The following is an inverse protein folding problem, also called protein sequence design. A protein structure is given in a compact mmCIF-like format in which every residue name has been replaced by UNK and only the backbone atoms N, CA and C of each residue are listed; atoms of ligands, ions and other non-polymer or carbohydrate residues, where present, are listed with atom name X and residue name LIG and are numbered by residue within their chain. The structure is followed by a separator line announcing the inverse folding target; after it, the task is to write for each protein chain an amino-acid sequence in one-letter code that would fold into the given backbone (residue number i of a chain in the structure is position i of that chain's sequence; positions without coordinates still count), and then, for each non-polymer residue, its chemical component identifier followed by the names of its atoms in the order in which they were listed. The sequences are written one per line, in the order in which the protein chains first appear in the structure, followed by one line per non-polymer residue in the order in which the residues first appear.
data_IF_032306788445
#
_entry.id   IF_032306788445
#
_cell.length_a   1.000
_cell.length_b   1.000
_cell.length_c   1.000
_cell.angle_alpha   90.00
_cell.angle_beta   90.00
_cell.angle_gamma   90.00
#
_symmetry.space_group_name_H-M   'P 1'
#
loop_
_entity.id
_entity.type
_entity.pdbx_description
1 polymer ?
#
# COMPACT_ATOMS: atom_id res chain seq x y z
N UNK A 1 11.10 26.51 40.47
CA UNK A 1 10.42 27.58 40.37
C UNK A 1 10.21 27.68 38.77
N UNK A 2 8.78 27.75 38.24
CA UNK A 2 7.49 27.06 38.70
C UNK A 2 6.45 26.09 38.10
N UNK A 3 6.22 25.26 38.25
CA UNK A 3 5.32 24.19 37.57
C UNK A 3 3.79 25.12 37.90
N UNK A 4 3.29 24.13 36.96
CA UNK A 4 1.49 23.98 36.87
C UNK A 4 0.77 24.71 35.76
N UNK A 5 -0.22 24.62 34.86
CA UNK A 5 -1.38 23.36 35.42
C UNK A 5 -2.15 22.51 34.45
N UNK A 6 -2.27 21.72 34.20
CA UNK A 6 -3.07 20.84 33.36
C UNK A 6 -4.67 21.62 33.79
N UNK A 7 -5.81 22.00 32.74
CA UNK A 7 -7.16 21.71 32.55
C UNK A 7 -7.81 20.91 32.38
N UNK A 8 -8.39 19.93 33.23
CA UNK A 8 -9.56 19.24 33.16
C UNK A 8 -11.03 19.54 32.68
N UNK A 9 -11.76 19.01 31.87
CA UNK A 9 -13.16 18.91 32.07
C UNK A 9 -14.24 19.02 30.43
N UNK A 10 -14.86 18.16 30.43
CA UNK A 10 -16.14 17.58 31.22
C UNK A 10 -17.00 16.41 30.62
N UNK A 11 -17.61 15.05 31.15
CA UNK A 11 -18.07 14.18 31.12
C UNK A 11 -19.51 14.59 30.82
N UNK A 12 -20.01 13.92 29.93
CA UNK A 12 -21.94 13.53 30.23
C UNK A 12 -22.01 12.25 30.05
N UNK A 13 -21.99 11.56 31.07
CA UNK A 13 -22.32 10.54 31.22
C UNK A 13 -23.97 10.14 31.17
N UNK A 14 -24.42 9.40 30.03
CA UNK A 14 -25.71 8.84 30.17
C UNK A 14 -26.11 7.65 30.44
N UNK A 15 -26.58 7.50 31.58
CA UNK A 15 -27.56 6.17 32.06
C UNK A 15 -28.05 5.31 31.26
N UNK A 16 -27.63 3.91 30.72
CA UNK A 16 -28.52 2.91 30.27
C UNK A 16 -29.17 1.87 30.91
N UNK A 17 -30.41 2.14 31.04
CA UNK A 17 -31.09 1.55 31.79
C UNK A 17 -30.80 -0.42 31.26
N UNK A 18 -31.14 -1.48 32.01
CA UNK A 18 -31.20 -2.81 31.53
C UNK A 18 -32.08 -3.18 30.43
N UNK A 19 -31.65 -3.44 29.37
CA UNK A 19 -32.68 -4.25 28.28
C UNK A 19 -32.32 -6.16 28.66
N UNK A 20 -33.22 -6.66 28.83
CA UNK A 20 -33.00 -8.01 29.46
C UNK A 20 -32.18 -8.98 29.02
N UNK A 21 -31.61 -9.65 29.47
CA UNK A 21 -30.96 -10.93 29.31
C UNK A 21 -31.04 -11.88 28.09
N UNK A 22 -30.30 -11.70 26.70
CA UNK A 22 -30.43 -13.08 26.00
C UNK A 22 -28.79 -13.51 26.20
N UNK A 23 -28.75 -14.42 26.68
CA UNK A 23 -27.76 -15.38 26.47
C UNK A 23 -27.39 -15.42 24.98
N UNK A 24 -26.30 -14.32 24.42
CA UNK A 24 -25.40 -14.72 23.90
C UNK A 24 -23.64 -14.91 23.69
N UNK A 25 -23.29 -15.67 23.55
CA UNK A 25 -21.83 -16.43 23.52
C UNK A 25 -21.32 -14.81 23.08
N UNK A 26 -20.51 -14.34 24.87
CA UNK A 26 -19.03 -13.56 24.42
C UNK A 26 -18.41 -13.83 23.46
N UNK A 27 -17.90 -12.43 22.72
CA UNK A 27 -17.11 -13.01 21.68
C UNK A 27 -15.78 -13.17 21.78
N UNK A 28 -15.05 -14.24 21.42
CA UNK A 28 -13.45 -14.35 21.75
C UNK A 28 -12.94 -13.04 22.01
N UNK A 29 -12.41 -12.61 22.87
CA UNK A 29 -10.93 -11.67 23.01
C UNK A 29 -10.27 -11.60 21.57
N UNK A 30 -9.98 -10.28 21.29
CA UNK A 30 -8.96 -9.62 20.06
C UNK A 30 -8.22 -11.34 19.78
N UNK A 31 -7.78 -11.59 18.96
CA UNK A 31 -6.78 -12.90 18.35
C UNK A 31 -5.46 -12.72 18.79
N UNK A 32 -4.94 -12.86 19.71
CA UNK A 32 -3.17 -12.82 20.48
C UNK A 32 -2.91 -12.97 18.83
N UNK A 33 -2.23 -11.97 18.67
CA UNK A 33 -1.18 -12.32 17.90
C UNK A 33 0.05 -13.32 17.78
N UNK A 34 0.15 -13.71 18.65
CA UNK A 34 1.18 -15.01 19.01
C UNK A 34 0.95 -16.24 18.95
N UNK A 35 -0.27 -16.72 18.40
CA UNK A 35 -0.57 -17.70 17.75
C UNK A 35 -0.37 -18.22 16.38
N UNK A 36 -1.19 -16.53 15.30
CA UNK A 36 -0.46 -16.80 13.80
C UNK A 36 1.22 -16.91 13.64
N UNK A 37 1.71 -15.59 14.90
CA UNK A 37 3.14 -15.32 14.60
C UNK A 37 3.62 -17.00 14.93
N UNK A 38 3.33 -17.53 15.74
CA UNK A 38 4.00 -19.22 16.08
C UNK A 38 3.48 -20.33 14.56
N UNK A 39 2.17 -20.08 14.19
CA UNK A 39 2.07 -21.05 13.26
C UNK A 39 2.41 -20.54 11.81
N UNK A 40 2.77 -19.18 11.86
CA UNK A 40 3.77 -18.82 10.97
C UNK A 40 5.54 -19.20 10.97
N UNK A 41 5.68 -19.04 12.33
CA UNK A 41 7.12 -19.54 12.25
C UNK A 41 7.39 -21.56 12.05
N UNK A 42 6.28 -21.74 12.19
CA UNK A 42 6.27 -23.63 12.40
C UNK A 42 5.57 -24.22 10.77
N UNK A 43 5.60 -22.98 10.06
CA UNK A 43 4.72 -23.36 8.93
C UNK A 43 5.98 -23.41 7.69
N UNK A 44 5.90 -23.80 6.50
CA UNK A 44 6.80 -23.94 5.42
C UNK A 44 7.64 -22.45 5.02
N UNK A 45 8.87 -23.03 5.28
CA UNK A 45 9.87 -22.16 4.97
C UNK A 45 9.92 -21.77 3.62
N UNK A 46 9.10 -20.54 2.85
CA UNK A 46 8.31 -20.77 1.32
C UNK A 46 9.03 -19.49 0.88
N UNK A 47 10.57 -19.88 0.28
CA UNK A 47 11.68 -18.56 -0.15
C UNK A 47 11.27 -18.49 -1.22
N UNK A 48 10.70 -19.68 -2.06
CA UNK A 48 10.09 -19.34 -3.57
C UNK A 48 8.87 -20.00 -3.76
N UNK A 49 8.52 -19.52 -4.57
CA UNK A 49 7.07 -20.27 -5.11
C UNK A 49 7.08 -20.60 -6.32
N UNK A 50 6.70 -21.74 -6.69
CA UNK A 50 6.13 -22.41 -8.12
C UNK A 50 4.99 -21.75 -8.68
N UNK A 51 4.68 -21.06 -10.15
CA UNK A 51 3.77 -20.75 -10.57
C UNK A 51 2.09 -21.19 -9.67
N UNK A 52 2.05 -22.91 -9.90
CA UNK A 52 1.06 -23.33 -9.28
C UNK A 52 0.97 -22.97 -7.84
N UNK A 53 2.02 -23.01 -6.89
CA UNK A 53 2.13 -22.40 -5.78
C UNK A 53 1.58 -21.10 -5.23
N UNK A 54 2.24 -20.04 -6.13
CA UNK A 54 1.58 -18.94 -6.22
C UNK A 54 -0.17 -19.10 -6.68
N UNK A 55 -0.69 -20.14 -7.69
CA UNK A 55 -2.01 -19.77 -7.72
C UNK A 55 -2.50 -19.99 -6.38
N UNK A 56 -2.25 -21.06 -6.14
CA UNK A 56 -2.70 -21.97 -5.20
C UNK A 56 -3.48 -20.91 -3.75
N UNK A 57 -2.20 -20.50 -3.49
CA UNK A 57 -1.74 -19.43 -2.23
C UNK A 57 -2.76 -18.42 -2.40
N UNK A 58 -2.96 -17.41 -3.96
CA UNK A 58 -3.78 -16.54 -4.37
C UNK A 58 -5.11 -16.87 -4.11
N UNK A 59 -5.23 -18.27 -4.47
CA UNK A 59 -7.25 -18.82 -4.50
C UNK A 59 -7.29 -19.30 -2.91
N UNK A 60 -6.51 -19.38 -1.91
CA UNK A 60 -6.88 -19.03 -0.75
C UNK A 60 -6.71 -17.96 -0.08
N UNK A 61 -5.97 -16.58 -0.38
CA UNK A 61 -5.97 -15.67 -0.15
C UNK A 61 -7.33 -14.88 -0.73
N UNK A 62 -7.93 -14.99 -1.90
CA UNK A 62 -9.57 -14.53 -2.28
C UNK A 62 -10.67 -15.34 -1.60
N UNK A 63 -10.41 -16.43 -1.36
CA UNK A 63 -11.52 -17.11 -0.37
C UNK A 63 -11.68 -16.41 1.09
N UNK A 64 -10.55 -16.35 1.86
CA UNK A 64 -10.00 -15.73 2.51
C UNK A 64 -10.79 -14.38 2.64
N UNK A 65 -10.62 -13.74 2.19
CA UNK A 65 -11.13 -12.50 2.20
C UNK A 65 -12.77 -12.45 1.72
N UNK A 66 -13.26 -13.10 0.91
CA UNK A 66 -14.61 -13.79 0.90
C UNK A 66 -15.33 -13.72 2.28
N UNK A 67 -14.73 -14.86 2.71
CA UNK A 67 -15.06 -15.60 3.65
C UNK A 67 -15.06 -14.13 5.13
N UNK A 68 -14.10 -13.49 5.06
CA UNK A 68 -13.88 -12.62 6.01
C UNK A 68 -14.90 -11.55 5.99
N UNK A 69 -15.45 -11.12 5.31
CA UNK A 69 -16.62 -9.66 4.93
C UNK A 69 -18.07 -10.33 4.72
N UNK A 70 -17.85 -11.85 4.68
CA UNK A 70 -18.95 -12.44 4.22
C UNK A 70 -19.51 -13.74 4.98
N UNK A 71 -18.68 -14.49 5.40
CA UNK A 71 -19.60 -15.70 6.30
C UNK A 71 -20.14 -15.11 7.75
N UNK A 72 -20.65 -14.89 8.02
CA UNK A 72 -21.42 -15.12 9.87
C UNK A 72 -20.46 -15.04 10.18
N UNK A 73 -20.28 -16.16 10.80
CA UNK A 73 -19.12 -16.49 11.66
C UNK A 73 -17.54 -16.23 11.88
N UNK A 74 -17.50 -15.44 10.30
CA UNK A 74 -16.00 -14.78 10.84
C UNK A 74 -16.08 -13.25 11.00
N UNK A 75 -17.57 -12.45 9.71
CA UNK A 75 -17.11 -11.26 9.79
C UNK A 75 -17.90 -10.48 10.89
N UNK A 76 -18.55 -11.79 11.75
CA UNK A 76 -18.79 -11.06 13.26
C UNK A 76 -17.77 -11.12 14.22
N UNK A 77 -16.29 -11.89 13.85
CA UNK A 77 -15.01 -12.25 14.45
C UNK A 77 -15.13 -13.25 15.62
N UNK A 78 -15.78 -14.50 15.10
CA UNK A 78 -15.75 -15.48 15.90
C UNK A 78 -14.80 -16.47 15.82
N UNK A 79 -13.84 -16.12 14.92
CA UNK A 79 -12.40 -17.01 14.81
C UNK A 79 -10.80 -15.78 14.71
N UNK A 80 -10.10 -16.55 14.99
CA UNK A 80 -8.97 -15.96 14.88
C UNK A 80 -8.78 -16.40 13.13
N UNK A 81 -8.74 -15.28 12.43
CA UNK A 81 -8.71 -15.21 10.90
C UNK A 81 -7.24 -15.59 10.42
N UNK A 82 -6.27 -14.27 11.17
CA UNK A 82 -5.35 -14.56 10.59
C UNK A 82 -4.92 -16.21 10.74
N UNK A 83 -5.06 -16.74 12.02
CA UNK A 83 -4.28 -17.70 12.48
C UNK A 83 -5.61 -18.91 11.50
N UNK A 84 -5.95 -18.57 11.23
CA UNK A 84 -7.23 -19.46 10.21
C UNK A 84 -6.38 -19.82 9.06
N UNK A 85 -5.75 -18.46 8.15
CA UNK A 85 -5.51 -18.93 6.49
C UNK A 85 -3.98 -19.11 7.00
N UNK A 86 -2.92 -19.35 8.24
CA UNK A 86 -1.69 -19.57 8.50
C UNK A 86 -1.99 -21.33 8.49
N UNK A 87 -3.30 -22.06 9.42
CA UNK A 87 -3.74 -23.41 9.29
C UNK A 87 -3.75 -24.00 8.06
N UNK A 88 -4.40 -23.26 7.04
CA UNK A 88 -4.66 -23.79 6.07
C UNK A 88 -3.57 -23.68 4.94
N UNK A 89 -2.22 -22.81 5.11
CA UNK A 89 -1.40 -22.31 4.03
C UNK A 89 -0.45 -23.78 3.79
N UNK A 90 0.14 -24.58 4.36
CA UNK A 90 0.63 -25.65 4.56
C UNK A 90 0.27 -26.35 3.27
N UNK A 91 -1.36 -27.05 3.53
CA UNK A 91 -1.87 -28.08 3.03
C UNK A 91 -2.01 -27.49 1.29
N UNK A 92 -2.52 -26.02 1.50
CA UNK A 92 -3.08 -25.43 -0.07
C UNK A 92 -1.49 -25.41 -0.94
N UNK A 93 -0.52 -25.04 -0.40
CA UNK A 93 0.66 -25.29 -0.65
C UNK A 93 1.21 -26.38 -1.43
N UNK A 94 0.79 -27.83 -0.66
CA UNK A 94 1.16 -28.95 -0.71
C UNK A 94 0.24 -29.25 -1.75
N UNK A 95 -1.30 -29.01 -2.60
CA UNK A 95 -1.81 -29.09 -3.23
C UNK A 95 -1.19 -29.11 -4.87
N UNK A 96 -1.60 -30.38 -5.79
CA UNK A 96 -0.97 -30.62 -7.14
C UNK A 96 -1.92 -29.96 -8.37
N UNK A 97 -3.05 -29.92 -7.23
CA UNK A 97 -4.50 -29.41 -8.93
C UNK A 97 -4.98 -28.85 -8.04
N UNK A 98 -6.30 -28.24 -9.01
CA UNK A 98 -7.32 -27.38 -9.10
C UNK A 98 -8.24 -28.12 -8.34
N UNK A 99 -8.55 -29.51 -8.81
CA UNK A 99 -9.58 -30.11 -7.67
C UNK A 99 -8.93 -30.35 -6.28
N UNK A 100 -7.67 -31.03 -5.90
CA UNK A 100 -7.58 -31.03 -4.80
C UNK A 100 -7.56 -29.37 -3.88
N UNK A 101 -7.14 -28.52 -4.34
CA UNK A 101 -7.07 -27.20 -4.05
C UNK A 101 -8.68 -27.29 -3.45
N UNK A 102 -9.51 -26.69 -4.17
CA UNK A 102 -11.01 -26.91 -4.18
C UNK A 102 -10.99 -27.60 -3.15
N UNK A 103 -11.23 -29.26 -3.59
CA UNK A 103 -11.69 -29.89 -2.03
C UNK A 103 -11.18 -29.28 -0.68
N UNK A 104 -10.34 -29.00 -0.45
CA UNK A 104 -9.65 -28.36 0.81
C UNK A 104 -10.35 -26.79 1.31
N UNK A 105 -10.24 -26.39 0.00
CA UNK A 105 -11.15 -24.93 0.44
C UNK A 105 -12.73 -25.11 0.62
N UNK A 106 -13.49 -26.00 0.03
CA UNK A 106 -14.75 -26.51 0.30
C UNK A 106 -14.86 -27.12 1.76
N UNK A 107 -14.25 -27.54 1.56
CA UNK A 107 -13.88 -28.25 3.53
C UNK A 107 -13.95 -26.97 4.02
N UNK A 108 -13.00 -26.68 3.98
CA UNK A 108 -12.92 -25.51 5.08
C UNK A 108 -14.11 -24.32 5.46
N UNK A 109 -14.52 -23.77 4.30
CA UNK A 109 -15.70 -23.18 4.05
C UNK A 109 -16.71 -23.92 5.07
N UNK A 110 -16.63 -24.94 4.59
CA UNK A 110 -17.98 -25.71 5.40
C UNK A 110 -18.09 -26.09 6.92
N UNK A 111 -16.51 -26.25 6.99
CA UNK A 111 -16.17 -26.47 8.96
C UNK A 111 -16.80 -25.21 9.42
N UNK A 112 -16.77 -24.12 8.60
CA UNK A 112 -17.73 -23.18 9.79
C UNK A 112 -18.75 -22.77 9.68
N UNK A 113 -19.61 -23.91 9.43
CA UNK A 113 -21.17 -23.60 9.85
C UNK A 113 -21.66 -22.99 8.67
N UNK A 114 -22.97 -23.27 9.01
CA UNK A 114 -24.06 -23.16 8.00
C UNK A 114 -24.23 -21.20 8.07
N UNK A 115 -24.65 -21.09 6.56
CA UNK A 115 -24.97 -19.70 6.46
C UNK A 115 -26.36 -19.23 6.35
N UNK A 116 -27.25 -19.02 7.32
CA UNK A 116 -28.90 -18.82 6.91
C UNK A 116 -29.13 -18.53 5.41
N UNK A 117 -30.10 -18.69 4.99
CA UNK A 117 -30.84 -17.67 3.91
C UNK A 117 -31.26 -16.50 4.13
N UNK A 118 -30.78 -15.65 3.49
CA UNK A 118 -30.89 -14.06 3.72
C UNK A 118 -31.92 -13.44 3.26
N UNK A 119 -33.60 -13.66 4.31
CA UNK A 119 -34.65 -13.28 4.11
C UNK A 119 -34.84 -11.97 3.57
N UNK A 120 -34.27 -10.81 4.28
CA UNK A 120 -34.33 -9.55 4.08
C UNK A 120 -32.56 -8.99 4.33
N UNK A 121 -32.14 -9.10 2.86
CA UNK A 121 -30.66 -8.48 3.02
C UNK A 121 -30.85 -7.05 2.82
N UNK A 122 -29.52 -6.76 3.26
CA UNK A 122 -29.87 -5.01 3.20
C UNK A 122 -30.04 -4.30 1.23
N UNK A 123 -30.53 -3.44 1.11
CA UNK A 123 -30.98 -3.32 -0.38
C UNK A 123 -29.78 -2.50 -0.71
N UNK A 124 -29.86 -2.38 -2.39
CA UNK A 124 -28.62 -1.64 -2.81
C UNK A 124 -29.09 -0.15 -2.60
N UNK A 125 -28.03 0.60 -2.38
CA UNK A 125 -28.41 1.98 -2.66
C UNK A 125 -29.43 2.84 -3.67
N UNK A 126 -30.17 3.57 -3.96
CA UNK A 126 -31.14 3.83 -4.76
C UNK A 126 -30.07 4.88 -5.92
N UNK A 127 -29.05 5.79 -5.26
CA UNK A 127 -28.09 6.55 -6.08
C UNK A 127 -27.28 5.49 -7.34
N UNK A 128 -27.00 5.70 -8.46
CA UNK A 128 -26.01 5.29 -9.01
C UNK A 128 -24.85 4.94 -8.09
N UNK A 129 -23.82 3.53 -8.00
CA UNK A 129 -22.80 3.10 -7.30
C UNK A 129 -21.92 2.60 -9.04
N UNK A 130 -20.68 3.77 -8.80
CA UNK A 130 -19.92 3.72 -9.36
C UNK A 130 -18.84 2.24 -9.34
N UNK A 131 -18.71 2.08 -8.73
CA UNK A 131 -18.09 0.36 -8.21
C UNK A 131 -18.90 -0.46 -7.27
N UNK A 132 -19.50 -1.67 -7.59
CA UNK A 132 -19.87 -2.62 -7.00
C UNK A 132 -18.85 -3.44 -6.59
N UNK A 133 -19.45 -4.37 -5.68
CA UNK A 133 -18.72 -6.06 -4.93
C UNK A 133 -18.05 -6.81 -6.47
N UNK A 134 -17.14 -6.45 -6.91
CA UNK A 134 -16.96 -7.46 -7.69
C UNK A 134 -16.57 -8.85 -7.81
N UNK A 135 -16.90 -10.25 -7.59
CA UNK A 135 -16.76 -11.64 -7.19
C UNK A 135 -17.00 -12.62 -8.86
N UNK A 136 -16.67 -11.83 -10.01
CA UNK A 136 -16.26 -12.41 -10.75
C UNK A 136 -15.13 -13.90 -10.71
N UNK A 137 -14.22 -13.54 -10.07
CA UNK A 137 -12.85 -14.63 -9.69
C UNK A 137 -13.56 -15.37 -9.09
N UNK A 138 -14.72 -15.43 -8.09
CA UNK A 138 -14.80 -16.71 -7.19
C UNK A 138 -15.45 -17.86 -8.47
N UNK A 139 -16.35 -17.22 -9.42
CA UNK A 139 -16.80 -17.95 -10.67
C UNK A 139 -15.88 -18.40 -12.05
N UNK A 140 -14.96 -18.26 -11.26
CA UNK A 140 -13.64 -18.89 -12.57
C UNK A 140 -13.72 -20.18 -12.30
N UNK A 141 -14.51 -20.86 -13.54
CA UNK A 141 -14.10 -22.72 -13.88
C UNK A 141 -12.84 -22.86 -13.78
N UNK A 142 -12.03 -22.46 -14.36
CA UNK A 142 -10.42 -23.00 -14.54
C UNK A 142 -9.60 -22.68 -13.26
N UNK A 143 -9.96 -22.26 -12.45
CA UNK A 143 -9.30 -21.83 -10.89
C UNK A 143 -10.73 -22.50 -10.12
N UNK A 144 -11.73 -22.98 -9.83
CA UNK A 144 -12.60 -23.34 -8.52
C UNK A 144 -13.39 -24.72 -9.60
N UNK A 145 -13.85 -25.53 -8.41
CA UNK A 145 -14.45 -26.71 -8.60
C UNK A 145 -15.86 -26.17 -8.77
N UNK A 146 -17.02 -26.68 -9.47
CA UNK A 146 -18.61 -26.52 -9.38
C UNK A 146 -18.90 -26.34 -7.69
N UNK A 147 -18.96 -27.35 -7.33
CA UNK A 147 -19.41 -27.07 -5.68
C UNK A 147 -18.84 -25.94 -4.73
N UNK A 148 -17.32 -25.61 -5.19
CA UNK A 148 -16.50 -24.61 -4.21
C UNK A 148 -17.31 -23.30 -4.87
N UNK A 149 -17.63 -22.96 -6.04
CA UNK A 149 -18.07 -21.65 -6.57
C UNK A 149 -19.35 -21.77 -6.08
N UNK A 150 -20.44 -23.01 -5.81
CA UNK A 150 -21.27 -22.59 -5.58
C UNK A 150 -21.72 -22.40 -4.02
N UNK A 151 -21.08 -22.90 -3.35
CA UNK A 151 -20.44 -22.16 -2.27
C UNK A 151 -20.65 -20.76 -2.01
N UNK A 152 -19.07 -20.64 -2.46
CA UNK A 152 -18.97 -19.15 -2.07
C UNK A 152 -20.09 -18.31 -2.88
N UNK A 153 -20.57 -18.86 -4.20
CA UNK A 153 -22.24 -17.76 -4.54
C UNK A 153 -23.23 -18.05 -4.00
N UNK A 154 -23.24 -18.90 -2.62
CA UNK A 154 -24.19 -18.92 -1.90
C UNK A 154 -24.04 -18.08 -0.48
N UNK A 155 -22.60 -17.70 -0.11
CA UNK A 155 -22.15 -16.61 0.80
C UNK A 155 -22.58 -15.81 0.29
N UNK A 156 -22.26 -15.45 -0.86
CA UNK A 156 -21.89 -14.13 -1.25
C UNK A 156 -23.32 -13.60 -1.16
N UNK A 157 -24.31 -14.07 -1.65
CA UNK A 157 -25.87 -13.71 -1.71
C UNK A 157 -26.71 -13.53 -0.88
N UNK A 158 -25.93 -14.36 0.37
CA UNK A 158 -26.55 -14.33 2.12
C UNK A 158 -25.46 -14.28 3.06
N UNK A 159 -24.94 -12.68 2.23
CA UNK A 159 -23.88 -12.59 3.58
C UNK A 159 -24.39 -11.97 4.46
N UNK A 160 -23.23 -12.42 5.56
CA UNK A 160 -23.00 -11.53 6.80
C UNK A 160 -24.47 -10.12 6.85
N UNK A 161 -25.22 -9.88 7.94
CA UNK A 161 -25.65 -8.20 7.87
C UNK A 161 -25.58 -7.83 9.28
N UNK A 162 -25.03 -8.34 9.96
CA UNK A 162 -25.12 -7.79 11.39
C UNK A 162 -23.70 -6.99 11.39
N UNK A 163 -23.02 -6.44 12.46
CA UNK A 163 -22.09 -5.47 12.90
C UNK A 163 -20.96 -6.19 12.54
N UNK A 164 -20.11 -5.33 12.10
CA UNK A 164 -18.79 -6.08 10.83
C UNK A 164 -17.57 -5.33 12.19
N UNK A 165 -16.99 -6.91 12.52
CA UNK A 165 -15.85 -7.08 13.01
C UNK A 165 -14.56 -5.94 12.48
N UNK A 166 -14.38 -6.49 11.20
CA UNK A 166 -12.95 -5.97 10.49
C UNK A 166 -12.81 -4.87 10.26
N UNK A 167 -14.37 -4.44 9.78
CA UNK A 167 -14.36 -2.79 9.46
C UNK A 167 -15.59 -1.92 10.29
N UNK A 168 -14.43 -0.69 10.24
CA UNK A 168 -15.39 0.45 10.59
C UNK A 168 -14.97 1.47 9.54
N UNK A 169 -15.54 2.77 9.70
CA UNK A 169 -15.32 4.23 9.01
C UNK A 169 -15.19 5.11 9.76
N UNK A 170 -14.25 5.90 9.15
CA UNK A 170 -13.69 7.00 9.82
C UNK A 170 -14.52 8.15 9.71
N UNK A 171 -14.57 9.17 10.34
CA UNK A 171 -15.18 10.76 9.81
C UNK A 171 -15.23 10.92 8.73
N UNK A 172 -14.02 10.89 8.39
CA UNK A 172 -13.62 11.41 6.79
C UNK A 172 -13.99 10.51 5.78
N UNK A 173 -14.99 8.69 5.85
CA UNK A 173 -15.54 8.39 5.39
C UNK A 173 -14.49 7.12 4.73
N UNK A 174 -13.03 7.10 5.52
CA UNK A 174 -11.63 6.20 4.88
C UNK A 174 -12.67 5.00 6.04
N UNK A 175 -12.23 3.66 5.14
CA UNK A 175 -12.19 2.27 6.11
C UNK A 175 -10.87 2.47 6.51
N UNK A 176 -11.62 1.79 8.25
CA UNK A 176 -10.52 1.31 8.81
C UNK A 176 -10.80 -0.26 9.27
N UNK A 177 -9.52 -0.72 9.32
CA UNK A 177 -9.48 -2.25 10.12
C UNK A 177 -9.22 -2.53 11.29
N UNK A 178 -9.96 -1.73 12.72
CA UNK A 178 -9.67 -2.09 13.95
C UNK A 178 -9.14 -3.57 14.61
N UNK A 179 -9.45 -4.59 14.25
CA UNK A 179 -9.10 -5.69 14.88
C UNK A 179 -8.25 -6.41 13.70
N UNK A 180 -7.67 -6.15 13.23
CA UNK A 180 -6.00 -6.69 12.34
C UNK A 180 -5.25 -6.56 12.74
N UNK A 181 -4.31 -7.35 13.53
CA UNK A 181 -2.73 -7.26 14.05
C UNK A 181 -2.25 -6.90 12.99
N UNK A 182 -1.11 -5.57 13.72
CA UNK A 182 -0.27 -5.33 12.47
C UNK A 182 0.72 -6.32 12.77
N UNK A 183 1.55 -6.49 13.52
CA UNK A 183 2.68 -7.68 13.58
C UNK A 183 4.06 -6.92 13.44
N UNK A 184 4.04 -5.80 14.00
CA UNK A 184 4.84 -4.13 13.80
C UNK A 184 6.05 -4.68 14.46
N UNK A 185 6.44 -5.82 15.44
CA UNK A 185 7.91 -5.91 16.41
C UNK A 185 8.60 -6.74 15.22
N UNK A 186 8.34 -7.02 14.09
CA UNK A 186 8.91 -8.19 13.57
C UNK A 186 9.41 -7.16 12.12
N UNK A 187 10.71 -6.28 12.24
CA UNK A 187 11.54 -6.32 10.78
C UNK A 187 11.09 -6.94 9.84
N UNK A 188 11.66 -8.48 9.69
CA UNK A 188 10.70 -9.25 8.33
C UNK A 188 10.35 -10.29 8.96
N UNK A 189 9.01 -10.49 8.89
CA UNK A 189 8.34 -11.64 9.35
C UNK A 189 8.10 -12.70 8.97
N UNK A 190 7.84 -14.00 9.47
CA UNK A 190 7.77 -15.19 8.82
C UNK A 190 6.99 -15.34 7.13
N UNK A 191 7.46 -16.42 6.17
CA UNK A 191 6.95 -16.23 4.83
C UNK A 191 5.49 -16.48 5.08
N UNK A 192 4.79 -17.05 5.86
CA UNK A 192 3.57 -16.90 6.04
C UNK A 192 2.67 -15.74 6.73
N UNK A 193 3.24 -14.83 7.51
CA UNK A 193 2.84 -13.64 7.72
C UNK A 193 3.00 -12.53 6.57
N UNK A 194 4.20 -13.01 5.74
CA UNK A 194 4.56 -11.77 4.68
C UNK A 194 3.35 -12.41 3.57
N UNK A 195 3.02 -13.51 3.15
CA UNK A 195 1.81 -14.06 2.47
C UNK A 195 0.53 -13.15 2.51
N UNK A 196 0.37 -13.87 4.16
CA UNK A 196 -1.19 -13.28 4.65
C UNK A 196 -0.87 -11.85 4.53
N UNK A 197 0.17 -11.00 4.51
CA UNK A 197 -0.20 -9.39 4.38
C UNK A 197 -0.18 -9.01 3.15
N UNK A 198 0.33 -9.79 1.88
CA UNK A 198 -0.35 -9.10 0.92
C UNK A 198 -1.85 -10.04 0.55
N UNK A 199 -1.94 -10.73 0.94
CA UNK A 199 -3.28 -11.26 0.50
C UNK A 199 -4.62 -10.90 1.03
N UNK A 200 -4.38 -10.19 2.35
CA UNK A 200 -4.90 -9.01 2.83
C UNK A 200 -4.95 -7.73 2.79
N UNK A 201 -4.13 -7.55 2.02
CA UNK A 201 -3.59 -5.72 1.17
C UNK A 201 -4.68 -5.66 -0.20
N UNK A 202 -4.61 -7.40 -0.74
CA UNK A 202 -5.44 -7.38 -2.08
C UNK A 202 -6.82 -7.29 -1.89
N UNK A 203 -7.15 -8.17 -0.59
CA UNK A 203 -8.67 -8.03 0.08
C UNK A 203 -9.52 -6.60 0.59
N UNK A 204 -8.64 -6.05 1.31
CA UNK A 204 -8.68 -4.14 1.81
C UNK A 204 -9.16 -3.92 0.11
N UNK A 205 -7.93 -3.99 -0.68
CA UNK A 205 -8.17 -3.26 -2.19
C UNK A 205 -9.60 -3.67 -2.45
N UNK A 206 -9.96 -4.96 -2.98
CA UNK A 206 -10.77 -5.62 -3.49
C UNK A 206 -11.93 -5.00 -2.97
N UNK A 207 -12.18 -4.23 -1.36
CA UNK A 207 -13.68 -4.75 -1.27
C UNK A 207 -13.74 -3.12 -0.86
N UNK A 208 -13.09 -2.17 -0.56
CA UNK A 208 -12.94 -0.98 0.05
C UNK A 208 -12.40 0.52 -0.69
N UNK A 209 -11.70 0.16 -1.51
CA UNK A 209 -10.29 1.21 -2.58
C UNK A 209 -11.47 1.67 -3.46
N UNK A 210 -11.87 3.18 -3.70
CA UNK A 210 -12.77 3.52 -3.91
C UNK A 210 -12.24 3.69 -5.90
N UNK A 211 -11.03 3.71 -6.04
CA UNK A 211 -10.70 3.90 -7.43
C UNK A 211 -10.22 2.35 -7.89
N UNK A 212 -11.25 1.09 -7.80
CA UNK A 212 -10.40 0.07 -8.15
C UNK A 212 -10.33 0.16 -9.98
N UNK A 213 -11.67 0.61 -10.49
CA UNK A 213 -11.40 0.87 -11.66
C UNK A 213 -10.61 1.66 -12.12
N UNK A 214 -9.97 2.64 -12.01
CA UNK A 214 -9.18 3.33 -12.42
C UNK A 214 -7.39 2.96 -11.98
N UNK A 215 -7.12 1.75 -11.53
CA UNK A 215 -5.74 0.84 -11.47
C UNK A 215 -5.39 0.42 -12.76
N UNK A 216 -6.18 0.21 -13.98
CA UNK A 216 -6.07 -0.15 -15.20
C UNK A 216 -5.14 -1.78 -15.61
N UNK A 217 -5.43 -2.10 -14.21
CA UNK A 217 -4.90 -4.16 -14.35
C UNK A 217 -5.95 -4.68 -13.84
N UNK A 218 -6.29 -6.15 -14.10
CA UNK A 218 -6.78 -6.81 -13.82
C UNK A 218 -6.55 -6.97 -12.27
N UNK A 219 -7.21 -6.70 -11.36
CA UNK A 219 -6.95 -6.69 -9.76
C UNK A 219 -6.47 -7.91 -9.37
N UNK A 220 -7.11 -9.15 -9.91
CA UNK A 220 -7.13 -10.39 -9.64
C UNK A 220 -5.98 -11.05 -9.81
N UNK A 221 -5.16 -10.59 -10.78
CA UNK A 221 -4.12 -10.95 -11.53
C UNK A 221 -2.75 -10.56 -10.07
N UNK A 222 -2.55 -9.70 -9.48
CA UNK A 222 -2.14 -8.87 -8.59
C UNK A 222 -1.37 -9.94 -7.76
N UNK A 223 -2.20 -10.77 -7.38
CA UNK A 223 -1.94 -11.69 -6.54
C UNK A 223 -0.70 -13.06 -6.65
N UNK A 224 -0.77 -13.63 -8.01
CA UNK A 224 -0.47 -14.53 -8.26
C UNK A 224 1.21 -13.85 -8.81
N UNK A 225 1.09 -12.74 -9.21
CA UNK A 225 2.33 -11.75 -9.45
C UNK A 225 3.31 -11.49 -8.25
N UNK A 226 2.94 -11.20 -6.88
CA UNK A 226 3.53 -10.58 -6.22
C UNK A 226 3.70 -11.42 -5.10
N UNK A 227 2.92 -12.83 -5.11
CA UNK A 227 3.28 -13.49 -3.97
C UNK A 227 4.62 -14.04 -3.67
N UNK A 228 5.25 -14.95 -4.92
CA UNK A 228 6.36 -15.04 -5.05
C UNK A 228 7.55 -14.59 -4.73
N UNK A 229 7.40 -13.24 -4.42
CA UNK A 229 8.22 -11.64 -4.28
C UNK A 229 8.24 -11.38 -3.22
N UNK A 230 6.90 -11.85 -2.47
CA UNK A 230 7.02 -11.53 -0.42
C UNK A 230 7.22 -13.03 -0.16
N UNK A 231 7.41 -14.03 -0.60
CA UNK A 231 7.95 -15.53 -0.35
C UNK A 231 9.31 -15.24 -0.01
N UNK A 232 9.74 -14.53 -1.51
CA UNK A 232 11.52 -14.65 -1.50
C UNK A 232 11.95 -13.59 -0.75
N UNK A 233 11.28 -12.88 -0.15
CA UNK A 233 11.68 -11.47 0.57
C UNK A 233 12.15 -11.52 1.63
N UNK A 234 13.25 -12.23 2.17
CA UNK A 234 13.85 -12.98 3.23
C UNK A 234 14.21 -12.08 4.37
N UNK A 235 14.78 -11.12 3.91
CA UNK A 235 15.07 -9.58 4.56
C UNK A 235 14.56 -8.41 5.19
N UNK A 236 14.57 -7.41 5.90
CA UNK A 236 13.61 -6.58 6.13
C UNK A 236 13.64 -5.66 4.82
N UNK A 237 14.30 -5.42 4.25
CA UNK A 237 15.01 -4.29 3.15
C UNK A 237 14.17 -4.97 1.83
N UNK A 238 14.14 -6.05 1.73
CA UNK A 238 13.62 -6.76 0.01
C UNK A 238 12.05 -7.18 0.82
N UNK A 239 11.56 -6.92 2.03
CA UNK A 239 10.12 -6.94 2.24
C UNK A 239 9.73 -5.34 2.02
N UNK A 240 10.33 -4.77 2.71
CA UNK A 240 9.94 -3.40 2.08
C UNK A 240 9.63 -2.47 0.19
N UNK A 241 10.72 -3.21 -0.28
CA UNK A 241 10.62 -3.57 -1.83
C UNK A 241 9.23 -4.00 -2.46
N UNK A 242 9.16 -5.44 -1.48
CA UNK A 242 8.23 -6.13 -2.18
C UNK A 242 6.70 -5.24 -1.96
N UNK A 243 6.52 -4.51 -1.00
CA UNK A 243 5.38 -3.83 -0.24
C UNK A 243 4.95 -2.33 -1.15
N UNK A 244 6.48 -1.78 -1.28
CA UNK A 244 6.66 -1.02 -2.45
C UNK A 244 6.30 -1.23 -4.41
N UNK A 245 6.39 -2.24 -4.53
CA UNK A 245 5.49 -2.88 -6.02
C UNK A 245 4.24 -3.33 -5.31
N UNK A 246 3.53 -3.83 -4.86
CA UNK A 246 2.27 -3.56 -4.03
C UNK A 246 1.40 -2.57 -4.19
N UNK A 247 1.97 -1.60 -3.32
CA UNK A 247 1.48 -0.28 -3.77
C UNK A 247 1.34 0.60 -5.05
N UNK A 248 3.23 0.33 -5.81
CA UNK A 248 2.58 0.53 -7.10
C UNK A 248 2.10 0.18 -8.25
N UNK A 249 1.28 -1.24 -7.86
CA UNK A 249 -0.41 -1.35 -8.57
C UNK A 249 -1.48 -0.94 -8.30
N UNK A 250 -1.69 0.02 -7.61
CA UNK A 250 -2.69 0.73 -7.53
C UNK A 250 -2.58 1.96 -8.66
N UNK A 251 -1.13 2.22 -8.75
CA UNK A 251 -1.32 3.70 -9.62
C UNK A 251 -2.02 5.05 -8.91
N UNK A 252 -1.68 5.20 -8.10
CA UNK A 252 -2.16 6.00 -6.82
C UNK A 252 -1.11 6.81 -6.31
N UNK A 253 -1.00 7.94 -6.45
CA UNK A 253 -0.10 8.87 -5.91
C UNK A 253 -0.05 8.87 -4.11
N UNK A 254 -0.70 8.52 -3.67
CA UNK A 254 -1.12 8.90 -1.91
C UNK A 254 -1.13 6.85 -1.76
N UNK A 255 -0.68 5.77 -2.13
CA UNK A 255 -0.46 5.15 -1.99
C UNK A 255 1.25 4.81 -2.06
N UNK A 256 1.79 5.91 -0.82
CA UNK A 256 3.63 5.86 -1.02
C UNK A 256 3.72 4.95 0.62
N UNK A 257 4.59 4.65 0.66
CA UNK A 257 5.58 4.21 1.94
C UNK A 257 6.53 5.07 2.22
N UNK A 258 6.73 5.40 3.51
CA UNK A 258 7.79 6.57 4.50
C UNK A 258 7.97 5.02 5.50
N UNK A 259 9.49 4.90 4.87
CA UNK A 259 10.33 3.56 5.57
C UNK A 259 11.69 3.94 6.01
N UNK A 260 11.98 4.13 7.10
CA UNK A 260 13.38 4.57 7.68
C UNK A 260 14.54 3.72 6.80
N UNK A 261 14.15 2.27 6.40
CA UNK A 261 14.96 1.40 6.04
C UNK A 261 15.48 1.50 4.17
N UNK A 262 14.02 2.10 3.65
CA UNK A 262 13.97 2.45 2.34
C UNK A 262 14.80 3.74 2.02
N UNK A 263 14.56 4.72 2.82
CA UNK A 263 15.26 6.27 3.12
C UNK A 263 16.58 6.08 3.53
N UNK A 264 17.22 5.00 3.90
CA UNK A 264 18.57 4.94 4.03
C UNK A 264 19.35 5.06 2.64
N UNK A 265 18.52 3.80 1.80
CA UNK A 265 19.32 3.49 0.18
C UNK A 265 19.90 4.52 -0.54
N UNK A 266 18.56 5.66 -0.38
CA UNK A 266 18.89 6.87 -1.22
C UNK A 266 20.79 7.12 -0.59
N UNK A 267 20.40 7.34 0.38
CA UNK A 267 22.06 8.06 1.60
C UNK A 267 21.52 9.34 1.91
N UNK A 268 22.50 9.86 2.73
CA UNK A 268 22.35 11.13 3.55
C UNK A 268 22.96 12.76 3.15
N UNK A 269 23.24 12.29 1.92
CA UNK A 269 24.06 13.47 1.09
C UNK A 269 22.91 13.99 -0.17
N UNK A 270 22.61 14.94 -0.19
CA UNK A 270 22.36 15.72 -1.31
C UNK A 270 23.19 16.85 -2.06
N UNK A 271 22.98 16.30 -3.16
CA UNK A 271 23.55 17.72 -4.59
C UNK A 271 22.81 19.03 -4.25
N UNK A 272 22.83 20.41 -4.35
CA UNK A 272 21.86 21.08 -3.65
C UNK A 272 21.25 21.65 -5.75
N UNK A 273 20.38 21.19 -6.07
CA UNK A 273 19.80 21.09 -7.06
C UNK A 273 18.57 20.83 -7.10
N UNK A 274 17.95 21.03 -7.63
CA UNK A 274 16.48 20.59 -8.25
C UNK A 274 16.42 20.04 -9.71
N UNK A 275 15.41 18.93 -9.86
CA UNK A 275 15.57 18.15 -10.81
C UNK A 275 13.99 17.90 -11.49
N UNK A 276 14.04 18.19 -12.97
CA UNK A 276 12.57 17.83 -13.79
C UNK A 276 12.89 17.06 -14.91
N UNK A 277 11.65 16.28 -14.76
CA UNK A 277 11.65 15.47 -16.07
C UNK A 277 11.11 16.52 -17.29
N UNK A 278 11.85 17.18 -18.37
CA UNK A 278 11.26 17.64 -19.11
C UNK A 278 11.61 16.94 -20.59
N UNK A 279 10.64 16.62 -21.46
CA UNK A 279 10.78 15.76 -22.56
C UNK A 279 11.45 14.11 -22.10
N UNK A 280 10.99 13.90 -20.76
CA UNK A 280 11.55 12.53 -20.60
C UNK A 280 13.17 12.47 -20.18
N UNK A 281 13.48 13.79 -20.12
CA UNK A 281 15.41 14.20 -19.66
C UNK A 281 15.50 14.71 -18.36
N UNK A 282 16.33 14.77 -17.28
CA UNK A 282 16.04 15.19 -16.41
C UNK A 282 16.84 16.29 -16.28
N UNK A 283 15.82 17.25 -15.98
CA UNK A 283 16.40 18.66 -16.49
C UNK A 283 17.16 19.55 -15.34
N UNK A 284 18.13 20.15 -15.08
CA UNK A 284 18.03 20.76 -13.60
C UNK A 284 17.42 22.14 -14.03
N UNK A 285 16.35 22.46 -12.84
CA UNK A 285 15.59 23.58 -12.82
C UNK A 285 16.14 24.15 -12.02
N UNK A 286 16.83 24.47 -11.18
CA UNK A 286 17.35 25.36 -10.10
C UNK A 286 18.62 24.91 -9.55
N UNK A 287 19.46 25.75 -9.04
CA UNK A 287 20.68 25.40 -8.05
C UNK A 287 20.23 26.61 -7.14
N UNK A 288 20.58 25.90 -5.75
CA UNK A 288 21.07 26.89 -4.38
C UNK A 288 21.96 27.40 -4.53
N UNK A 289 21.94 29.17 -4.46
CA UNK A 289 23.05 30.19 -4.29
C UNK A 289 23.07 30.98 -3.04
N UNK A 290 22.34 30.43 -2.05
CA UNK A 290 22.14 31.07 -0.95
C UNK A 290 23.65 30.96 0.20
N UNK A 291 24.33 30.62 -0.13
CA UNK A 291 26.13 30.63 0.27
C UNK A 291 26.11 29.76 1.57
N UNK A 292 24.89 29.39 1.63
CA UNK A 292 24.98 27.85 3.09
C UNK A 292 25.44 26.69 2.92
N UNK A 293 25.37 26.37 1.24
CA UNK A 293 25.82 25.05 1.13
C UNK A 293 26.92 25.22 -0.08
N UNK A 294 27.91 23.87 -0.40
CA UNK A 294 28.71 24.03 -1.68
C UNK A 294 27.90 24.50 -2.68
N UNK A 295 28.38 24.98 -3.50
CA UNK A 295 27.66 25.43 -4.24
C UNK A 295 28.38 24.43 -5.89
N UNK A 296 27.04 23.52 -6.38
CA UNK A 296 27.76 22.07 -7.45
C UNK A 296 27.46 22.89 -8.53
N UNK A 297 28.83 22.54 -9.45
CA UNK A 297 28.56 23.28 -10.94
C UNK A 297 28.08 22.61 -12.27
N UNK A 298 26.27 22.95 -12.05
CA UNK A 298 25.85 22.80 -12.57
C UNK A 298 24.65 24.23 -12.75
N UNK A 299 23.97 23.88 -13.64
CA UNK A 299 22.88 25.03 -14.46
C UNK A 299 22.01 24.91 -14.47
N UNK A 300 20.74 25.62 -14.48
CA UNK A 300 19.48 25.44 -15.07
C UNK A 300 19.53 25.50 -16.12
N UNK A 301 18.79 24.39 -17.11
CA UNK A 301 18.69 23.62 -18.47
C UNK A 301 19.98 22.87 -18.75
N UNK A 302 21.11 22.40 -17.98
CA UNK A 302 21.53 20.97 -17.66
C UNK A 302 20.56 19.71 -17.81
N UNK A 303 21.03 18.91 -18.38
CA UNK A 303 20.64 17.31 -19.02
C UNK A 303 21.01 16.99 -18.15
N UNK A 304 20.75 16.26 -16.64
CA UNK A 304 21.71 14.85 -16.28
C UNK A 304 21.14 13.63 -17.16
N UNK A 305 22.59 12.71 -17.44
CA UNK A 305 22.60 12.24 -18.36
C UNK A 305 22.87 10.58 -17.21
N UNK A 306 23.85 10.56 -16.67
CA UNK A 306 24.48 9.85 -15.67
C UNK A 306 24.62 10.32 -14.45
N UNK A 307 24.55 9.58 -13.00
CA UNK A 307 24.34 9.78 -12.00
C UNK A 307 25.41 8.57 -11.16
N UNK A 308 26.33 8.79 -10.38
CA UNK A 308 27.27 7.87 -9.96
C UNK A 308 27.39 6.75 -10.90
N UNK A 309 27.74 6.85 -12.37
CA UNK A 309 28.12 6.32 -13.15
C UNK A 309 27.21 5.44 -14.02
N UNK A 310 26.14 5.54 -13.77
CA UNK A 310 24.47 4.86 -14.20
C UNK A 310 23.99 5.87 -14.71
N UNK A 311 23.33 5.16 -15.82
CA UNK A 311 22.35 6.29 -17.04
C UNK A 311 21.28 6.63 -16.55
N UNK A 312 20.54 8.04 -16.19
CA UNK A 312 19.16 8.22 -15.43
C UNK A 312 18.30 6.84 -16.00
N UNK A 313 17.78 6.90 -17.35
CA UNK A 313 17.32 6.24 -17.83
C UNK A 313 17.13 4.37 -17.52
N UNK A 314 18.41 4.70 -17.27
CA UNK A 314 18.40 2.98 -15.91
C UNK A 314 17.90 2.94 -15.17
N UNK A 315 18.42 3.93 -14.31
CA UNK A 315 17.83 4.62 -12.71
C UNK A 315 15.82 4.99 -12.99
N UNK A 316 15.72 5.46 -13.50
CA UNK A 316 14.03 5.43 -13.81
C UNK A 316 13.44 4.05 -14.26
N UNK A 317 14.30 3.15 -15.01
CA UNK A 317 13.65 1.67 -15.88
C UNK A 317 13.41 0.96 -14.42
N UNK A 318 14.62 1.34 -13.81
CA UNK A 318 14.71 -0.18 -12.40
C UNK A 318 13.68 0.71 -10.95
N UNK A 319 13.36 1.96 -11.20
CA UNK A 319 12.80 2.52 -10.08
C UNK A 319 10.77 2.37 -10.70
N UNK A 320 10.47 2.87 -11.59
CA UNK A 320 9.27 3.00 -12.21
C UNK A 320 8.27 1.53 -11.22
N UNK A 321 8.84 0.41 -11.10
CA UNK A 321 7.91 -0.91 -10.90
C UNK A 321 7.87 -0.91 -9.18
N UNK A 322 8.43 0.26 -8.70
CA UNK A 322 8.61 0.64 -6.95
C UNK A 322 8.02 1.96 -7.02
N UNK A 323 8.02 2.49 -7.88
CA UNK A 323 7.49 4.02 -7.56
C UNK A 323 5.73 4.47 -7.77
N UNK A 324 4.88 4.48 -6.72
CA UNK A 324 3.57 4.43 -6.59
C UNK A 324 3.44 6.31 -7.33
N UNK A 325 2.52 6.41 -8.01
CA UNK A 325 2.09 7.51 -8.85
C UNK A 325 1.01 7.54 -9.78
N UNK A 326 -0.01 8.26 -9.95
CA UNK A 326 -1.24 8.31 -10.85
C UNK A 326 -1.06 8.02 -12.35
N UNK A 327 0.16 8.40 -12.60
CA UNK A 327 0.50 8.43 -13.94
C UNK A 327 2.18 8.64 -14.14
N UNK A 328 2.73 8.42 -15.42
CA UNK A 328 4.19 8.48 -15.13
C UNK A 328 4.26 9.90 -15.01
N UNK A 329 4.04 10.92 -15.11
CA UNK A 329 4.79 12.48 -14.43
C UNK A 329 4.36 12.54 -13.26
N UNK A 330 3.76 12.24 -12.30
CA UNK A 330 3.69 11.45 -11.03
C UNK A 330 4.86 10.93 -10.60
N UNK A 331 4.77 9.24 -11.21
CA UNK A 331 6.16 8.55 -11.18
C UNK A 331 7.39 9.17 -11.33
N UNK A 332 7.64 9.95 -12.38
CA UNK A 332 8.84 10.57 -12.35
C UNK A 332 9.19 11.59 -11.54
N UNK A 333 8.58 12.51 -11.31
CA UNK A 333 8.21 13.45 -9.99
C UNK A 333 8.82 13.04 -8.73
N UNK A 334 8.38 11.66 -8.26
CA UNK A 334 8.82 11.12 -7.39
C UNK A 334 10.23 10.95 -7.55
N UNK A 335 10.52 9.73 -8.34
CA UNK A 335 11.96 9.56 -8.95
C UNK A 335 12.98 10.81 -8.34
N UNK A 336 12.69 11.81 -9.17
CA UNK A 336 12.93 13.22 -8.66
C UNK A 336 13.28 13.59 -7.68
N UNK A 337 12.92 13.42 -6.74
CA UNK A 337 13.30 13.63 -5.56
C UNK A 337 13.85 13.07 -4.35
N UNK A 338 14.35 11.99 -5.19
CA UNK A 338 15.60 10.73 -4.62
C UNK A 338 17.05 10.58 -5.73
N UNK A 339 16.92 11.00 -7.20
CA UNK A 339 17.80 11.19 -8.14
C UNK A 339 19.04 11.92 -7.71
N UNK A 340 19.02 12.61 -7.30
CA UNK A 340 20.46 13.52 -7.15
C UNK A 340 20.99 13.25 -5.31
N UNK A 341 20.39 12.49 -4.46
CA UNK A 341 21.08 12.01 -3.49
C UNK A 341 22.13 10.70 -3.66
N UNK A 342 23.17 11.32 -2.26
CA UNK A 342 24.13 10.06 -2.51
C UNK A 342 24.38 9.94 -0.93
N UNK A 343 25.20 8.99 -0.86
CA UNK A 343 25.79 8.22 0.18
C UNK A 343 27.12 8.78 0.59
N UNK A 344 28.00 9.46 0.30
CA UNK A 344 28.69 10.49 0.15
C UNK A 344 28.78 11.72 -0.09
N UNK A 345 29.91 12.67 0.55
CA UNK A 345 29.54 14.51 0.06
C UNK A 345 30.10 14.39 -0.84
N UNK A 346 30.68 13.54 -2.03
CA UNK A 346 30.79 14.00 -3.15
C UNK A 346 29.70 13.16 -4.39
N UNK A 347 29.11 13.74 -5.70
CA UNK A 347 28.30 12.51 -6.11
C UNK A 347 28.91 13.34 -7.62
N UNK A 348 29.34 12.13 -8.43
CA UNK A 348 29.59 11.85 -9.90
C UNK A 348 28.15 12.15 -10.85
N UNK A 349 28.54 13.61 -11.39
CA UNK A 349 27.53 13.74 -12.50
C UNK A 349 27.89 13.53 -14.16
N UNK A 350 27.01 13.39 -14.33
CA UNK A 350 27.53 13.41 -16.39
C UNK A 350 26.42 14.40 -16.53
N UNK A 351 26.65 15.36 -17.69
CA UNK A 351 25.13 16.45 -17.88
C UNK A 351 25.78 16.60 -19.69
N UNK A 352 24.51 16.93 -20.50
CA UNK A 352 24.20 17.53 -21.52
C UNK A 352 24.41 19.09 -21.11
N UNK A 353 25.27 19.96 -21.34
CA UNK A 353 25.22 21.61 -21.30
C UNK A 353 24.82 22.07 -23.14
N UNK A 354 24.38 22.76 -23.65
CA UNK A 354 23.88 23.33 -24.87
C UNK A 354 24.60 22.02 -25.98
N UNK A 355 24.43 20.89 -25.83
CA UNK A 355 24.39 19.73 -26.76
C UNK A 355 25.99 19.10 -26.31
N UNK A 356 27.12 19.97 -25.14
CA UNK A 356 28.09 19.55 -24.83
C UNK A 356 28.29 18.33 -23.75
N UNK A 357 28.73 16.94 -23.88
CA UNK A 357 28.90 16.23 -22.79
C UNK A 357 29.91 16.71 -22.14
N UNK A 358 29.72 17.29 -20.55
CA UNK A 358 30.00 17.46 -18.88
C UNK A 358 30.18 16.44 -18.05
N UNK A 359 31.27 16.41 -17.20
CA UNK A 359 31.42 15.76 -16.00
C UNK A 359 32.14 16.53 -14.79
N UNK A 360 31.14 15.72 -13.80
CA UNK A 360 31.13 16.77 -12.75
C UNK A 360 31.70 15.55 -11.61
N UNK A 361 32.28 16.28 -10.61
CA UNK A 361 32.23 15.62 -9.25
C UNK A 361 31.41 16.86 -7.90
N UNK A 362 30.25 16.66 -7.93
CA UNK A 362 29.39 17.50 -7.48
C UNK A 362 29.27 17.41 -6.05
N UNK A 363 29.89 18.83 -4.86
CA UNK A 363 29.43 18.04 -3.85
C UNK A 363 28.22 18.16 -3.34
N UNK A 364 28.53 17.18 -2.55
CA UNK A 364 26.47 17.28 -1.95
C UNK A 364 26.55 17.67 -0.10
N UNK A 365 25.95 18.25 0.18
CA UNK A 365 25.62 18.49 1.97
C UNK A 365 24.78 17.27 2.80
N UNK A 366 25.00 17.16 3.91
CA UNK A 366 24.25 16.36 4.43
C UNK A 366 22.85 16.75 4.83
N UNK A 367 21.53 16.25 4.52
CA UNK A 367 20.71 16.45 4.53
C UNK A 367 20.09 16.50 5.90
N UNK A 368 19.05 17.73 6.40
CA UNK A 368 18.79 18.13 7.71
C UNK A 368 19.83 19.03 8.04
N UNK A 369 21.10 19.09 7.68
CA UNK A 369 22.10 20.16 8.29
C UNK A 369 21.59 21.75 8.23
N UNK A 370 20.85 22.11 6.99
CA UNK A 370 20.24 23.40 6.62
C UNK A 370 18.88 23.53 6.01
N UNK A 371 18.83 24.56 6.92
CA UNK A 371 16.61 24.85 6.21
C UNK A 371 16.59 24.59 4.91
N UNK A 372 15.28 24.09 4.81
CA UNK A 372 14.75 23.69 3.25
C UNK A 372 15.05 25.59 2.54
N UNK A 373 15.39 25.87 1.03
CA UNK A 373 14.91 26.67 0.53
C UNK A 373 13.60 27.97 0.92
N UNK A 374 13.54 29.19 1.50
CA UNK A 374 12.19 29.63 1.21
C UNK A 374 12.18 29.72 0.01
N UNK A 375 10.98 30.02 -0.95
CA UNK A 375 10.68 30.63 -1.82
C UNK A 375 10.70 32.04 -1.82
N UNK A 376 11.42 32.76 -2.52
CA UNK A 376 11.53 34.28 -2.43
C UNK A 376 9.40 34.57 -2.23
N UNK A 377 9.30 35.78 -1.32
CA UNK A 377 7.72 35.68 -1.49
C UNK A 377 8.16 36.62 -2.26
N UNK A 378 7.04 37.01 -3.58
CA UNK A 378 6.89 37.88 -4.34
C UNK A 378 5.76 38.48 -4.18
N UNK A 379 6.24 39.61 -3.96
CA UNK A 379 5.20 41.01 -3.58
C UNK A 379 3.94 40.58 -3.96
N UNK A 380 3.12 40.26 -4.57
CA UNK A 380 2.00 39.87 -5.21
C UNK A 380 1.42 38.51 -5.92
N UNK A 381 0.33 37.85 -5.36
CA UNK A 381 -0.15 36.70 -5.79
C UNK A 381 -0.63 36.34 -7.39
N UNK A 382 -1.31 37.92 -7.58
CA UNK A 382 -1.07 37.86 -8.79
C UNK A 382 -0.61 39.04 -9.60
N UNK A 383 -0.01 38.83 -11.15
CA UNK A 383 0.22 40.10 -11.64
C UNK A 383 -0.20 40.25 -13.19
N UNK A 384 0.01 41.25 -13.98
CA UNK A 384 -0.42 41.04 -15.23
C UNK A 384 0.33 40.84 -16.15
N UNK A 385 0.86 40.34 -17.09
CA UNK A 385 1.86 39.58 -18.00
C UNK A 385 1.68 40.83 -19.15
N UNK A 386 0.59 40.78 -19.27
CA UNK A 386 0.33 42.12 -20.23
C UNK A 386 -1.14 42.59 -19.95
N UNK A 387 -1.07 43.96 -20.55
CA UNK A 387 -2.15 44.93 -19.82
C UNK A 387 -3.37 44.52 -19.85
N UNK A 388 -3.96 42.96 -20.85
CA UNK A 388 -5.42 42.08 -21.16
C UNK A 388 -5.05 41.14 -20.26
N UNK A 389 -3.73 40.67 -19.52
CA UNK A 389 -4.21 39.22 -18.92
C UNK A 389 -3.38 39.44 -17.85
N UNK A 390 -3.83 39.17 -17.27
CA UNK A 390 -3.71 38.33 -15.50
C UNK A 390 -3.27 37.17 -15.14
N UNK A 391 -2.34 37.32 -14.51
CA UNK A 391 -1.58 35.34 -13.98
C UNK A 391 -2.30 35.56 -12.66
N UNK A 392 -2.46 34.66 -11.96
CA UNK A 392 -2.62 34.10 -11.06
C UNK A 392 -2.49 33.22 -10.12
N UNK A 393 -1.18 33.41 -8.84
CA UNK A 393 -0.92 32.41 -8.48
C UNK A 393 -1.29 31.13 -7.17
N UNK A 394 -2.29 30.35 -7.78
CA UNK A 394 -3.02 29.46 -7.44
C UNK A 394 -2.71 28.78 -5.75
N UNK A 395 -1.30 28.34 -5.93
CA UNK A 395 -0.21 28.10 -4.64
C UNK A 395 -0.23 29.02 -3.81
N UNK A 396 -0.24 30.28 -3.93
CA UNK A 396 -0.20 31.45 -2.65
C UNK A 396 -1.49 32.02 -2.05
N UNK A 397 -2.84 31.14 -2.49
CA UNK A 397 -4.21 31.63 -2.24
C UNK A 397 -3.95 30.78 -0.38
N UNK A 398 -4.56 31.79 0.49
CA UNK A 398 -4.74 31.91 1.65
C UNK A 398 -5.84 31.05 1.88
N UNK A 399 -6.38 30.57 2.69
CA UNK A 399 -8.12 30.20 3.31
C UNK A 399 -8.00 31.97 4.43
N UNK A 400 -9.28 33.03 4.16
CA UNK A 400 -9.12 34.07 4.94
C UNK A 400 -9.81 33.14 6.44
#
# INVERSE_FOLDING_TARGET
MSKRTYLLALGLGFAALPAGAQAGSTPPADPSPAVAVALAAAGPQLTTLTPQQADNVAALGQVWGLLKYFHPAVAAGQRDWDAEFLRQLPGIVACKSVLERSGLLSTWVSSLGAVPPCAACATPPAQPVRLATDLRWAQDKRRFSAPLRQQLAFIAANRYQGAPHYLAVAEAGNPTFPHEAGYADQACPAAGLRLLAVCRHWNIVQYYYPYRYAIGSEWGSVLPDLLPRFAAATTPLAYRHAALQLATRLHDGHATLRDPLLEAEQGNYLVAAAVQFIDNKATVIRVRHDGQVPQPPLEPGDIITHVAGRPVADMVRQQLPETPGSNQAAQLRAITSTLLFATTPQLDLQVLRADQALRFTAPCFKVGTVPPVRPALADSMYRFIAPEVGYVDMARITKA
#
